data_IF_085734932881
#
_entry.id   IF_085734932881
#
_cell.length_a   1.000
_cell.length_b   1.000
_cell.length_c   1.000
_cell.angle_alpha   90.00
_cell.angle_beta   90.00
_cell.angle_gamma   90.00
#
_symmetry.space_group_name_H-M   'P 1'
#
loop_
_entity.id
_entity.type
_entity.pdbx_description
1 polymer ?
2 polymer ?
#
loop_
_entity_poly.entity_id
_entity_poly.type
_entity_poly.pdbx_seq_one_letter_code
_entity_poly.pdbx_strand_id
2 'polydeoxyribonucleotide' '(DG)(DA)(DA)(DT)(DT)(DG)(DT)(DA)(DA)(DG)(DC)(DG)(DC)(DT)(DT)(DA)(DC)(DA)(DA)(DT)(DT)(DC)' ?
#
# COMPACT_ATOMS: atom_id res chain seq x y z
N UNK A 1 -9.35 8.26 -8.48
CA UNK A 1 -10.44 8.71 -7.57
C UNK A 1 -10.08 8.44 -6.14
N UNK A 2 -10.25 9.45 -5.29
CA UNK A 2 -9.94 9.33 -3.88
C UNK A 2 -11.16 9.73 -3.02
N UNK A 3 -11.80 8.74 -2.39
CA UNK A 3 -12.96 8.98 -1.53
C UNK A 3 -12.54 9.55 -0.17
N UNK A 4 -13.43 9.45 0.82
CA UNK A 4 -13.10 9.93 2.15
C UNK A 4 -11.99 9.06 2.68
N UNK A 5 -11.10 9.64 3.45
CA UNK A 5 -9.98 8.89 3.97
C UNK A 5 -9.57 9.40 5.34
N UNK A 6 -8.51 8.82 5.89
CA UNK A 6 -8.04 9.23 7.19
C UNK A 6 -7.47 10.62 7.11
N UNK A 7 -7.01 11.00 5.92
CA UNK A 7 -6.44 12.32 5.72
C UNK A 7 -7.52 13.37 5.92
N UNK A 8 -8.71 13.06 5.44
CA UNK A 8 -9.86 13.92 5.50
C UNK A 8 -10.30 14.12 6.93
N UNK A 9 -10.58 13.03 7.60
CA UNK A 9 -11.03 13.11 8.97
C UNK A 9 -9.90 13.61 9.88
N UNK A 10 -8.66 13.41 9.46
CA UNK A 10 -7.52 13.91 10.22
C UNK A 10 -7.44 15.42 10.08
N UNK A 11 -7.84 15.88 8.89
CA UNK A 11 -7.87 17.29 8.56
C UNK A 11 -8.98 17.95 9.37
N UNK A 12 -10.09 17.26 9.37
CA UNK A 12 -11.29 17.67 10.08
C UNK A 12 -11.03 17.77 11.57
N UNK A 13 -10.60 16.63 12.09
CA UNK A 13 -10.30 16.48 13.51
C UNK A 13 -9.17 17.41 13.96
N UNK A 14 -8.39 17.91 13.02
CA UNK A 14 -7.30 18.79 13.36
C UNK A 14 -6.14 18.02 13.95
N UNK A 15 -5.87 16.86 13.36
CA UNK A 15 -4.80 15.99 13.79
C UNK A 15 -4.05 15.45 12.58
N UNK A 16 -3.29 14.40 12.77
CA UNK A 16 -2.56 13.81 11.68
C UNK A 16 -3.17 12.47 11.32
N UNK A 17 -2.61 11.82 10.33
CA UNK A 17 -3.10 10.54 9.92
C UNK A 17 -2.68 9.49 10.92
N UNK A 18 -1.72 9.85 11.76
CA UNK A 18 -1.23 8.98 12.78
C UNK A 18 -2.25 8.87 13.89
N UNK A 19 -2.94 9.98 14.16
CA UNK A 19 -3.94 10.01 15.20
C UNK A 19 -5.17 9.21 14.78
N UNK A 20 -5.63 9.48 13.58
CA UNK A 20 -6.79 8.80 13.02
C UNK A 20 -6.55 7.32 12.83
N UNK A 21 -5.38 6.94 12.34
CA UNK A 21 -5.05 5.55 12.16
C UNK A 21 -5.12 4.85 13.49
N UNK A 22 -4.83 5.56 14.58
CA UNK A 22 -4.91 4.98 15.90
C UNK A 22 -6.35 4.67 16.22
N UNK A 23 -7.22 5.63 16.00
CA UNK A 23 -8.64 5.44 16.26
C UNK A 23 -9.18 4.36 15.36
N UNK A 24 -8.75 4.41 14.10
CA UNK A 24 -9.10 3.42 13.11
C UNK A 24 -8.58 2.05 13.57
N UNK A 25 -7.49 2.12 14.33
CA UNK A 25 -6.85 0.93 14.89
C UNK A 25 -7.30 0.70 16.32
N UNK A 26 -8.47 1.22 16.66
CA UNK A 26 -9.04 1.07 17.99
C UNK A 26 -8.20 1.86 18.99
N UNK A 27 -8.09 3.15 18.67
CA UNK A 27 -7.36 4.18 19.41
C UNK A 27 -6.27 3.68 20.34
N UNK A 28 -6.67 3.22 21.54
CA UNK A 28 -5.73 2.76 22.55
C UNK A 28 -4.87 3.92 23.02
N UNK A 29 -3.80 4.21 22.28
CA UNK A 29 -2.92 5.32 22.63
C UNK A 29 -3.55 6.67 22.34
N UNK A 30 -4.71 6.69 21.71
CA UNK A 30 -5.41 7.92 21.43
C UNK A 30 -6.29 8.25 22.62
N UNK A 31 -6.26 9.50 23.04
CA UNK A 31 -7.07 9.91 24.17
C UNK A 31 -8.55 9.84 23.83
N UNK A 32 -9.39 9.61 24.84
CA UNK A 32 -10.84 9.51 24.66
C UNK A 32 -11.38 10.69 23.86
N UNK A 33 -10.95 11.89 24.22
CA UNK A 33 -11.39 13.10 23.53
C UNK A 33 -11.06 13.03 22.04
N UNK A 34 -9.86 12.60 21.74
CA UNK A 34 -9.41 12.47 20.37
C UNK A 34 -10.18 11.38 19.64
N UNK A 35 -10.40 10.27 20.31
CA UNK A 35 -11.16 9.18 19.71
C UNK A 35 -12.50 9.70 19.20
N UNK A 36 -13.12 10.53 20.03
CA UNK A 36 -14.40 11.13 19.67
C UNK A 36 -14.19 12.19 18.59
N UNK A 37 -13.08 12.89 18.71
CA UNK A 37 -12.67 13.95 17.78
C UNK A 37 -12.63 13.47 16.33
N UNK A 38 -12.02 12.33 16.13
CA UNK A 38 -11.87 11.77 14.82
C UNK A 38 -13.10 10.99 14.38
N UNK A 39 -13.79 10.34 15.32
CA UNK A 39 -14.98 9.59 14.99
C UNK A 39 -16.04 10.52 14.46
N UNK A 40 -16.10 11.69 15.07
CA UNK A 40 -17.03 12.72 14.64
C UNK A 40 -16.70 13.13 13.22
N UNK A 41 -15.41 13.24 12.95
CA UNK A 41 -14.92 13.60 11.64
C UNK A 41 -15.27 12.51 10.66
N UNK A 42 -14.99 11.27 11.05
CA UNK A 42 -15.26 10.12 10.23
C UNK A 42 -16.72 10.07 9.84
N UNK A 43 -17.54 10.42 10.81
CA UNK A 43 -18.99 10.41 10.67
C UNK A 43 -19.52 11.39 9.63
N UNK A 44 -19.09 12.63 9.70
CA UNK A 44 -19.56 13.66 8.80
C UNK A 44 -19.24 13.34 7.36
N UNK A 45 -18.01 13.00 7.13
CA UNK A 45 -17.52 12.68 5.81
C UNK A 45 -17.96 11.29 5.35
N UNK A 46 -18.22 10.42 6.32
CA UNK A 46 -18.59 9.03 6.07
C UNK A 46 -17.34 8.27 5.67
N UNK A 47 -16.42 8.22 6.63
CA UNK A 47 -15.13 7.57 6.46
C UNK A 47 -15.23 6.07 6.39
N UNK A 48 -14.61 5.50 5.36
CA UNK A 48 -14.55 4.06 5.18
C UNK A 48 -13.14 3.65 4.81
N UNK A 49 -12.40 3.02 5.74
CA UNK A 49 -11.02 2.60 5.49
C UNK A 49 -10.95 1.51 4.44
N UNK A 50 -9.75 1.20 3.96
CA UNK A 50 -9.56 0.19 2.96
C UNK A 50 -8.81 -0.97 3.57
N UNK A 51 -9.40 -2.15 3.49
CA UNK A 51 -8.82 -3.35 4.09
C UNK A 51 -7.41 -3.65 3.57
N UNK A 52 -7.11 -3.26 2.35
CA UNK A 52 -5.81 -3.54 1.76
C UNK A 52 -4.77 -2.63 2.36
N UNK A 53 -5.05 -1.35 2.32
CA UNK A 53 -4.17 -0.37 2.92
C UNK A 53 -3.83 -0.75 4.36
N UNK A 54 -4.84 -1.28 5.05
CA UNK A 54 -4.69 -1.71 6.42
C UNK A 54 -3.85 -2.99 6.48
N UNK A 55 -4.10 -3.87 5.52
CA UNK A 55 -3.39 -5.14 5.44
C UNK A 55 -1.92 -4.90 5.13
N UNK A 56 -1.67 -4.06 4.13
CA UNK A 56 -0.32 -3.72 3.72
C UNK A 56 0.44 -3.04 4.85
N UNK A 57 -0.09 -1.90 5.25
CA UNK A 57 0.50 -1.11 6.33
C UNK A 57 0.58 -1.92 7.62
N UNK A 58 -0.34 -2.86 7.79
CA UNK A 58 -0.35 -3.68 8.97
C UNK A 58 0.72 -4.75 8.93
N UNK A 59 1.33 -4.92 7.75
CA UNK A 59 2.38 -5.91 7.59
C UNK A 59 3.73 -5.35 8.04
N UNK A 60 3.74 -4.09 8.45
CA UNK A 60 4.96 -3.45 8.91
C UNK A 60 5.49 -4.13 10.17
N UNK A 61 4.57 -4.56 11.02
CA UNK A 61 4.91 -5.24 12.26
C UNK A 61 5.24 -6.72 11.99
N UNK A 62 4.97 -7.15 10.77
CA UNK A 62 5.21 -8.53 10.38
C UNK A 62 6.57 -8.66 9.70
N UNK B 1 9.55 -8.14 8.52
CA UNK B 1 10.16 -9.13 7.60
C UNK B 1 9.88 -8.75 6.16
N UNK B 2 10.90 -8.87 5.31
CA UNK B 2 10.77 -8.55 3.90
C UNK B 2 11.27 -9.71 3.05
N UNK B 3 10.35 -10.41 2.38
CA UNK B 3 10.70 -11.54 1.50
C UNK B 3 11.22 -11.03 0.16
N UNK B 4 11.27 -11.91 -0.84
CA UNK B 4 11.70 -11.51 -2.16
C UNK B 4 10.68 -10.53 -2.69
N UNK B 5 11.14 -9.57 -3.47
CA UNK B 5 10.24 -8.56 -3.98
C UNK B 5 10.67 -8.10 -5.36
N UNK B 6 9.96 -7.11 -5.91
CA UNK B 6 10.28 -6.62 -7.23
C UNK B 6 11.58 -5.85 -7.18
N UNK B 7 11.92 -5.31 -6.00
CA UNK B 7 13.15 -4.57 -5.82
C UNK B 7 14.34 -5.48 -6.03
N UNK B 8 14.20 -6.68 -5.52
CA UNK B 8 15.23 -7.70 -5.58
C UNK B 8 15.47 -8.14 -7.00
N UNK B 9 14.42 -8.59 -7.64
CA UNK B 9 14.54 -9.04 -9.01
C UNK B 9 14.86 -7.87 -9.95
N UNK B 10 14.49 -6.66 -9.54
CA UNK B 10 14.79 -5.47 -10.33
C UNK B 10 16.27 -5.19 -10.24
N UNK B 11 16.81 -5.46 -9.06
CA UNK B 11 18.22 -5.26 -8.78
C UNK B 11 19.03 -6.28 -9.53
N UNK B 12 18.51 -7.49 -9.49
CA UNK B 12 19.09 -8.64 -10.17
C UNK B 12 19.13 -8.37 -11.65
N UNK B 13 17.96 -8.05 -12.17
CA UNK B 13 17.78 -7.75 -13.56
C UNK B 13 18.51 -6.47 -13.95
N UNK B 14 18.88 -5.68 -12.94
CA UNK B 14 19.59 -4.44 -13.18
C UNK B 14 18.66 -3.27 -13.05
N UNK B 15 17.60 -3.36 -13.85
CA UNK B 15 16.49 -2.41 -13.94
C UNK B 15 15.92 -1.87 -12.62
N UNK B 16 14.78 -1.20 -12.76
CA UNK B 16 14.08 -0.61 -11.63
C UNK B 16 12.84 -1.40 -11.31
N UNK B 17 12.08 -0.94 -10.33
CA UNK B 17 10.87 -1.61 -9.93
C UNK B 17 9.77 -1.32 -10.93
N UNK B 18 9.99 -0.29 -11.73
CA UNK B 18 9.03 0.09 -12.74
C UNK B 18 9.07 -0.91 -13.87
N UNK B 19 10.25 -1.45 -14.15
CA UNK B 19 10.41 -2.42 -15.20
C UNK B 19 9.80 -3.76 -14.80
N UNK B 20 10.13 -4.19 -13.59
CA UNK B 20 9.64 -5.45 -13.05
C UNK B 20 8.14 -5.44 -12.87
N UNK B 21 7.59 -4.35 -12.35
CA UNK B 21 6.17 -4.22 -12.16
C UNK B 21 5.47 -4.40 -13.49
N UNK B 22 6.12 -3.98 -14.57
CA UNK B 22 5.55 -4.16 -15.89
C UNK B 22 5.44 -5.62 -16.20
N UNK B 23 6.52 -6.35 -15.97
CA UNK B 23 6.54 -7.78 -16.25
C UNK B 23 5.54 -8.47 -15.33
N UNK B 24 5.54 -8.03 -14.08
CA UNK B 24 4.60 -8.51 -13.09
C UNK B 24 3.18 -8.17 -13.53
N UNK B 25 3.10 -7.10 -14.30
CA UNK B 25 1.83 -6.61 -14.86
C UNK B 25 1.64 -7.07 -16.29
N UNK B 26 2.32 -8.17 -16.64
CA UNK B 26 2.25 -8.75 -17.98
C UNK B 26 2.92 -7.82 -18.97
N UNK B 27 4.18 -7.54 -18.66
CA UNK B 27 5.10 -6.68 -19.40
C UNK B 27 4.46 -5.67 -20.33
N UNK B 28 4.04 -6.13 -21.51
CA UNK B 28 3.44 -5.26 -22.51
C UNK B 28 4.47 -4.26 -23.01
N UNK B 29 4.64 -3.16 -22.29
CA UNK B 29 5.62 -2.14 -22.69
C UNK B 29 7.05 -2.58 -22.41
N UNK B 30 7.23 -3.69 -21.72
CA UNK B 30 8.56 -4.21 -21.44
C UNK B 30 9.00 -5.04 -22.63
N UNK B 31 10.23 -4.83 -23.06
CA UNK B 31 10.75 -5.57 -24.19
C UNK B 31 10.88 -7.05 -23.85
N UNK B 32 10.77 -7.90 -24.87
CA UNK B 32 10.88 -9.35 -24.69
C UNK B 32 12.11 -9.73 -23.91
N UNK B 33 13.25 -9.14 -24.27
CA UNK B 33 14.51 -9.40 -23.59
C UNK B 33 14.41 -9.10 -22.11
N UNK B 34 13.81 -7.96 -21.81
CA UNK B 34 13.63 -7.52 -20.43
C UNK B 34 12.67 -8.42 -19.68
N UNK B 35 11.60 -8.81 -20.34
CA UNK B 35 10.62 -9.69 -19.72
C UNK B 35 11.33 -10.92 -19.18
N UNK B 36 12.26 -11.44 -19.97
CA UNK B 36 13.03 -12.61 -19.58
C UNK B 36 14.05 -12.23 -18.52
N UNK B 37 14.59 -11.02 -18.68
CA UNK B 37 15.58 -10.44 -17.79
C UNK B 37 15.12 -10.47 -16.33
N UNK B 38 13.88 -10.08 -16.14
CA UNK B 38 13.31 -10.02 -14.81
C UNK B 38 12.70 -11.36 -14.39
N UNK B 39 12.16 -12.13 -15.32
CA UNK B 39 11.59 -13.41 -15.00
C UNK B 39 12.67 -14.33 -14.47
N UNK B 40 13.82 -14.25 -15.09
CA UNK B 40 14.96 -15.05 -14.67
C UNK B 40 15.36 -14.63 -13.26
N UNK B 41 15.27 -13.33 -13.01
CA UNK B 41 15.57 -12.77 -11.72
C UNK B 41 14.57 -13.27 -10.70
N UNK B 42 13.31 -13.18 -11.07
CA UNK B 42 12.21 -13.63 -10.24
C UNK B 42 12.40 -15.07 -9.83
N UNK B 43 12.81 -15.84 -10.80
CA UNK B 43 13.01 -17.28 -10.65
C UNK B 43 14.07 -17.67 -9.63
N UNK B 44 15.22 -17.02 -9.71
CA UNK B 44 16.32 -17.33 -8.81
C UNK B 44 15.99 -17.07 -7.37
N UNK B 45 15.48 -15.88 -7.13
CA UNK B 45 15.13 -15.44 -5.80
C UNK B 45 13.85 -16.09 -5.31
N UNK B 46 13.00 -16.49 -6.26
CA UNK B 46 11.69 -17.07 -5.99
C UNK B 46 10.74 -15.94 -5.63
N UNK B 47 10.51 -15.10 -6.63
CA UNK B 47 9.68 -13.92 -6.51
C UNK B 47 8.20 -14.25 -6.42
N UNK B 48 7.56 -13.70 -5.41
CA UNK B 48 6.13 -13.85 -5.22
C UNK B 48 5.56 -12.49 -4.84
N UNK B 49 4.75 -11.88 -5.71
CA UNK B 49 4.14 -10.57 -5.43
C UNK B 49 3.04 -10.68 -4.40
N UNK B 50 2.62 -9.55 -3.85
CA UNK B 50 1.57 -9.53 -2.86
C UNK B 50 0.31 -8.97 -3.49
N UNK B 51 -0.77 -9.73 -3.41
CA UNK B 51 -2.04 -9.35 -4.02
C UNK B 51 -2.54 -8.00 -3.53
N UNK B 52 -2.20 -7.64 -2.29
CA UNK B 52 -2.68 -6.38 -1.71
C UNK B 52 -1.94 -5.22 -2.31
N UNK B 53 -0.62 -5.28 -2.24
CA UNK B 53 0.21 -4.24 -2.82
C UNK B 53 -0.19 -3.97 -4.27
N UNK B 54 -0.56 -5.03 -4.96
CA UNK B 54 -1.00 -4.94 -6.34
C UNK B 54 -2.39 -4.29 -6.41
N UNK B 55 -3.26 -4.70 -5.49
CA UNK B 55 -4.61 -4.17 -5.42
C UNK B 55 -4.59 -2.68 -5.11
N UNK B 56 -3.83 -2.34 -4.08
CA UNK B 56 -3.68 -0.95 -3.65
C UNK B 56 -3.07 -0.09 -4.75
N UNK B 57 -1.86 -0.46 -5.14
CA UNK B 57 -1.13 0.24 -6.19
C UNK B 57 -1.90 0.26 -7.51
N UNK B 58 -2.71 -0.77 -7.74
CA UNK B 58 -3.48 -0.85 -8.95
C UNK B 58 -4.69 0.06 -8.92
N UNK B 59 -5.03 0.57 -7.74
CA UNK B 59 -6.17 1.45 -7.59
C UNK B 59 -5.85 2.86 -8.06
N UNK B 60 -4.59 3.08 -8.46
CA UNK B 60 -4.15 4.38 -8.94
C UNK B 60 -4.89 4.74 -10.22
N UNK B 61 -5.19 3.73 -11.01
CA UNK B 61 -5.91 3.92 -12.27
C UNK B 61 -7.41 4.03 -12.02
N UNK B 62 -7.81 3.88 -10.77
CA UNK B 62 -9.22 3.97 -10.40
C UNK B 62 -9.49 5.30 -9.71
#
# INVERSE_FOLDING_TARGET
MKPVTLYDVAEYAGVSVATVSRVVNQASHVSAKTREKVEAAMAELNYIPNRCAQQLAGKQSL
MKPVTLYDVAEYAGVSVATVSRVVNQASHVSAKTREKVEAAMAELNYIPNRCAQQLAGKQSL
#
